data_IF_588488215959
#
_entry.id   IF_588488215959
#
_cell.length_a   1.000
_cell.length_b   1.000
_cell.length_c   1.000
_cell.angle_alpha   90.00
_cell.angle_beta   90.00
_cell.angle_gamma   90.00
#
_symmetry.space_group_name_H-M   'P 1'
#
loop_
_entity.id
_entity.type
_entity.pdbx_description
1 polymer ?
#
# COMPACT_ATOMS: atom_id res chain seq x y z
N UNK A 1 40.58 -39.19 -30.90
CA UNK A 1 40.52 -38.43 -29.86
C UNK A 1 39.54 -36.76 -29.29
N UNK A 2 38.40 -37.34 -28.90
CA UNK A 2 38.14 -35.78 -29.69
C UNK A 2 37.41 -35.57 -27.96
N UNK A 3 37.88 -34.16 -27.29
CA UNK A 3 37.54 -33.81 -26.01
C UNK A 3 36.34 -33.30 -26.12
N UNK A 4 35.28 -33.92 -25.12
CA UNK A 4 34.58 -33.53 -24.77
C UNK A 4 34.49 -32.05 -23.80
N UNK A 5 33.88 -30.92 -24.09
CA UNK A 5 33.42 -30.29 -22.95
C UNK A 5 32.01 -30.15 -22.50
N UNK A 6 32.52 -30.67 -21.19
CA UNK A 6 30.99 -30.77 -19.94
C UNK A 6 31.00 -29.00 -19.99
N UNK A 7 29.90 -28.48 -20.41
CA UNK A 7 29.43 -27.11 -20.04
C UNK A 7 28.45 -27.19 -18.25
N UNK A 8 29.15 -26.97 -17.19
CA UNK A 8 28.38 -27.15 -15.79
C UNK A 8 27.55 -25.47 -15.99
N UNK A 9 26.22 -25.78 -16.23
CA UNK A 9 25.33 -24.63 -15.83
C UNK A 9 25.15 -24.82 -14.58
N UNK A 10 25.59 -24.12 -13.59
CA UNK A 10 25.42 -23.40 -12.32
C UNK A 10 23.68 -23.00 -12.34
N UNK A 11 22.80 -23.27 -12.03
CA UNK A 11 21.81 -23.08 -11.04
C UNK A 11 22.04 -22.15 -9.87
N UNK A 12 21.76 -21.05 -10.19
CA UNK A 12 21.43 -19.80 -9.13
C UNK A 12 20.20 -20.53 -8.60
N UNK A 13 20.30 -21.05 -7.36
CA UNK A 13 19.11 -21.07 -6.29
C UNK A 13 19.34 -19.51 -5.62
N UNK A 14 18.12 -18.28 -6.52
CA UNK A 14 18.10 -17.41 -5.22
C UNK A 14 16.83 -17.90 -4.39
N UNK A 15 18.05 -17.84 -3.35
CA UNK A 15 16.96 -18.08 -1.82
C UNK A 15 16.53 -16.89 -1.71
N UNK A 16 15.37 -16.56 -1.38
CA UNK A 16 14.27 -15.37 -1.71
C UNK A 16 14.51 -15.67 0.23
N UNK A 17 15.03 -14.24 1.17
CA UNK A 17 14.80 -14.87 2.11
C UNK A 17 12.56 -14.45 2.54
N UNK A 18 12.55 -15.29 3.31
CA UNK A 18 10.86 -15.12 3.73
C UNK A 18 11.06 -13.77 4.90
N UNK A 19 11.02 -12.48 3.99
CA UNK A 19 11.48 -11.17 5.06
C UNK A 19 9.83 -11.62 5.84
N UNK A 20 10.21 -11.22 7.00
CA UNK A 20 8.91 -11.49 8.41
C UNK A 20 8.38 -9.85 8.37
N UNK A 21 7.27 -9.83 7.55
CA UNK A 21 7.01 -8.57 7.69
C UNK A 21 5.67 -8.46 8.30
N UNK A 22 5.38 -8.01 9.43
CA UNK A 22 3.85 -8.40 10.12
C UNK A 22 3.50 -6.88 10.60
N UNK A 23 4.08 -5.91 9.84
CA UNK A 23 4.29 -4.55 10.06
C UNK A 23 3.88 -3.33 8.54
N UNK A 24 3.30 -2.25 8.93
CA UNK A 24 3.20 -1.56 7.58
C UNK A 24 4.75 -1.31 7.22
N UNK A 25 5.06 -0.83 6.00
CA UNK A 25 4.39 -1.62 4.65
C UNK A 25 4.36 -3.28 4.50
N UNK A 26 3.14 -3.42 4.26
CA UNK A 26 3.38 -4.77 3.62
C UNK A 26 4.49 -5.21 2.55
N UNK A 27 4.88 -4.33 1.85
CA UNK A 27 5.60 -5.04 0.95
C UNK A 27 7.14 -5.02 1.51
N UNK A 28 8.27 -5.56 0.74
CA UNK A 28 9.59 -5.61 1.16
C UNK A 28 10.07 -4.00 0.87
N UNK A 29 11.61 -3.50 1.37
CA UNK A 29 12.06 -2.93 0.40
C UNK A 29 12.65 -2.99 -0.96
N UNK A 30 12.69 -1.71 -2.05
CA UNK A 30 12.87 -1.64 -3.42
C UNK A 30 11.59 -2.76 -4.25
N UNK A 31 10.15 -2.86 -3.53
CA UNK A 31 9.51 -3.24 -4.08
C UNK A 31 7.93 -2.31 -3.96
N UNK A 32 7.23 -1.49 -5.15
CA UNK A 32 6.27 -0.31 -4.54
C UNK A 32 4.96 -1.02 -5.09
N UNK A 33 4.20 -1.30 -4.55
CA UNK A 33 2.73 -2.03 -4.87
C UNK A 33 1.37 -1.02 -4.11
N UNK A 34 1.36 -0.57 -5.31
CA UNK A 34 -0.14 0.46 -4.99
C UNK A 34 -1.27 -0.07 -5.11
N UNK A 35 -2.40 0.48 -4.90
CA UNK A 35 -3.62 0.06 -5.03
C UNK A 35 -4.30 -1.04 -4.99
N UNK A 36 -3.93 -1.27 -3.44
CA UNK A 36 -4.17 -2.88 -2.99
C UNK A 36 -5.70 -3.46 -2.71
N UNK A 37 -5.84 -4.29 -4.05
CA UNK A 37 -7.01 -4.59 -3.91
C UNK A 37 -6.59 -6.27 -3.49
N UNK A 38 -7.47 -6.62 -2.10
CA UNK A 38 -7.15 -8.03 -1.23
C UNK A 38 -8.39 -8.45 -1.52
N UNK A 39 -8.44 -9.80 -1.54
CA UNK A 39 -9.30 -11.17 -1.80
C UNK A 39 -8.67 -12.64 -0.58
N UNK A 40 -10.04 -13.15 -0.36
CA UNK A 40 -9.48 -14.10 0.58
C UNK A 40 -10.42 -15.34 -0.46
N UNK A 41 -9.31 -16.23 -0.68
CA UNK A 41 -9.58 -17.58 -0.79
C UNK A 41 -10.54 -18.52 -0.72
N UNK A 42 -10.97 -19.95 -0.96
CA UNK A 42 -11.25 -21.00 -0.17
C UNK A 42 -10.19 -21.75 0.32
N UNK A 43 -8.77 -21.67 0.21
CA UNK A 43 -7.65 -22.24 0.94
C UNK A 43 -7.44 -21.19 2.04
N UNK A 44 -8.28 -20.13 2.76
CA UNK A 44 -7.98 -19.73 3.68
C UNK A 44 -7.29 -18.22 3.74
N UNK A 45 -6.60 -18.57 2.62
CA UNK A 45 -5.21 -16.84 2.64
C UNK A 45 -5.91 -15.77 2.04
N UNK A 46 -4.95 -14.88 2.23
CA UNK A 46 -5.30 -13.96 1.67
C UNK A 46 -4.15 -13.16 0.73
N UNK A 47 -4.55 -12.60 -0.73
CA UNK A 47 -4.20 -12.33 -1.53
C UNK A 47 -3.87 -10.78 -1.47
N UNK A 48 -3.17 -9.88 -2.19
CA UNK A 48 -3.33 -9.03 -2.57
C UNK A 48 -2.81 -8.38 -4.57
N UNK A 49 -3.69 -7.69 -4.95
CA UNK A 49 -3.56 -7.82 -6.43
C UNK A 49 -3.54 -6.35 -6.15
N UNK A 50 -2.03 -6.08 -6.70
CA UNK A 50 -2.13 -4.46 -7.15
C UNK A 50 -1.13 -3.80 -8.24
N UNK A 51 -1.14 -2.48 -8.37
CA UNK A 51 -0.95 -1.73 -9.37
C UNK A 51 1.34 -1.78 -9.33
N UNK A 52 2.09 -2.33 -9.87
CA UNK A 52 3.25 -2.02 -9.54
C UNK A 52 3.95 -0.81 -9.89
N UNK A 53 4.37 0.02 -9.10
CA UNK A 53 5.31 1.31 -9.55
C UNK A 53 6.58 1.01 -9.73
N UNK A 54 6.93 1.80 -10.93
CA UNK A 54 8.67 1.81 -11.23
C UNK A 54 9.36 2.63 -11.17
N UNK A 55 8.59 3.53 -11.39
CA UNK A 55 9.60 4.94 -11.68
C UNK A 55 8.87 6.57 -11.02
N UNK A 56 9.76 6.97 -10.09
CA UNK A 56 9.13 8.33 -9.64
C UNK A 56 8.49 9.66 -10.86
N UNK A 57 8.54 9.29 -12.06
CA UNK A 57 8.73 9.94 -13.62
C UNK A 57 6.79 9.57 -13.69
N UNK A 58 6.21 8.71 -13.28
CA UNK A 58 4.98 8.30 -13.58
C UNK A 58 4.51 7.08 -12.93
N UNK A 59 2.97 7.06 -12.98
CA UNK A 59 2.42 5.73 -12.23
C UNK A 59 2.44 4.58 -12.74
N UNK A 60 2.34 2.93 -12.40
CA UNK A 60 2.60 2.03 -12.25
C UNK A 60 3.27 1.57 -13.52
N UNK A 61 3.11 0.42 -13.65
CA UNK A 61 4.30 0.04 -15.36
C UNK A 61 3.60 -0.97 -15.94
N UNK A 62 3.94 -1.99 -16.64
CA UNK A 62 3.31 -2.63 -17.75
C UNK A 62 3.08 -4.23 -16.71
N UNK A 63 3.52 -4.23 -15.08
CA UNK A 63 3.40 -5.32 -14.51
C UNK A 63 2.54 -5.35 -13.53
N UNK A 64 1.95 -6.41 -13.32
CA UNK A 64 1.48 -6.59 -11.68
C UNK A 64 2.56 -8.07 -10.91
N UNK A 65 2.40 -7.12 -10.11
CA UNK A 65 3.09 -8.47 -8.62
C UNK A 65 1.74 -8.93 -7.68
N UNK A 66 1.63 -10.13 -7.30
CA UNK A 66 0.53 -10.35 -6.29
C UNK A 66 1.37 -10.64 -5.06
N UNK A 67 0.62 -10.29 -3.83
CA UNK A 67 1.43 -10.53 -2.92
C UNK A 67 0.39 -11.93 -2.12
N UNK A 68 0.82 -12.25 -0.79
CA UNK A 68 0.50 -13.81 -0.68
C UNK A 68 0.51 -14.01 1.06
N UNK A 69 -0.61 -13.88 1.81
CA UNK A 69 -0.14 -14.39 3.31
C UNK A 69 -1.27 -15.49 3.95
N UNK A 70 -0.92 -16.19 4.80
CA UNK A 70 -1.61 -17.36 5.87
C UNK A 70 -2.28 -16.45 7.23
N UNK A 71 -1.36 -15.68 7.21
CA UNK A 71 -1.03 -14.87 8.85
C UNK A 71 -1.22 -13.40 8.95
N UNK A 72 -0.95 -12.76 7.50
CA UNK A 72 -0.84 -11.27 7.52
C UNK A 72 0.55 -11.01 8.39
N UNK A 73 1.01 -11.75 8.74
CA UNK A 73 2.49 -11.44 9.32
C UNK A 73 3.78 -12.13 8.68
N UNK A 74 3.69 -12.69 7.49
CA UNK A 74 4.29 -13.13 6.41
C UNK A 74 3.23 -13.00 5.04
N UNK A 75 4.60 -12.25 4.32
CA UNK A 75 4.14 -12.12 3.07
C UNK A 75 4.89 -12.40 2.04
N UNK A 76 4.63 -13.12 1.08
CA UNK A 76 5.14 -13.89 0.09
C UNK A 76 5.06 -12.66 -1.35
N UNK A 77 5.51 -13.08 -1.82
CA UNK A 77 5.48 -11.73 -3.11
C UNK A 77 5.68 -12.60 -4.16
N UNK A 78 4.62 -13.19 -5.42
CA UNK A 78 4.80 -13.25 -6.61
C UNK A 78 5.45 -12.19 -8.08
N UNK A 79 6.39 -12.36 -8.02
CA UNK A 79 6.57 -11.05 -9.15
C UNK A 79 5.77 -11.34 -10.64
N UNK A 80 5.64 -10.40 -11.63
CA UNK A 80 5.29 -10.63 -12.91
C UNK A 80 4.03 -11.88 -13.45
N UNK A 81 3.12 -11.46 -12.66
CA UNK A 81 1.97 -12.27 -12.95
C UNK A 81 0.93 -12.03 -13.95
N UNK A 82 1.23 -10.82 -14.61
CA UNK A 82 0.53 -10.53 -15.35
C UNK A 82 1.67 -9.68 -16.07
N UNK A 83 1.20 -9.22 -17.15
CA UNK A 83 1.95 -8.14 -18.08
C UNK A 83 1.22 -7.56 -19.30
N UNK A 84 1.36 -5.98 -19.36
CA UNK A 84 1.13 -5.95 -21.35
C UNK A 84 1.87 -5.53 -21.98
N UNK A 85 3.13 -5.89 -21.84
CA UNK A 85 4.52 -5.81 -22.77
C UNK A 85 5.91 -6.78 -21.98
N UNK A 86 6.40 -7.06 -23.04
CA UNK A 86 7.72 -7.91 -23.06
C UNK A 86 7.62 -9.14 -23.64
N UNK A 87 7.91 -10.05 -22.69
CA UNK A 87 8.39 -11.50 -23.09
C UNK A 87 7.19 -12.12 -22.30
N UNK A 88 6.05 -11.94 -21.22
CA UNK A 88 5.40 -12.43 -20.89
C UNK A 88 3.67 -11.18 -21.17
N UNK A 89 3.89 -10.73 -21.96
CA UNK A 89 2.70 -9.82 -22.82
C UNK A 89 1.36 -10.78 -22.46
N UNK A 90 0.68 -10.68 -22.21
CA UNK A 90 -0.70 -11.34 -21.84
C UNK A 90 -2.04 -10.54 -22.75
N UNK A 91 -1.86 -9.18 -23.19
CA UNK A 91 -2.58 -7.93 -23.40
C UNK A 91 -2.12 -7.67 -24.96
N UNK A 92 -2.75 -8.55 -26.13
CA UNK A 92 -2.34 -8.74 -27.66
C UNK A 92 -2.47 -7.31 -27.81
N UNK A 93 -3.65 -6.46 -27.51
CA UNK A 93 -4.19 -5.24 -28.27
C UNK A 93 -3.55 -3.80 -28.03
N UNK A 94 -2.54 -4.04 -26.53
CA UNK A 94 -1.90 -3.05 -26.05
C UNK A 94 -0.72 -2.98 -25.65
N UNK A 95 0.11 -2.50 -25.23
CA UNK A 95 1.41 -2.06 -24.64
C UNK A 95 1.33 -0.97 -23.77
N UNK A 96 -0.31 -0.25 -23.04
CA UNK A 96 0.00 0.27 -22.44
C UNK A 96 0.35 -0.36 -21.08
N UNK A 97 0.53 1.09 -19.98
CA UNK A 97 0.59 0.87 -18.45
C UNK A 97 -0.50 0.25 -17.95
N UNK A 98 -0.44 -0.51 -16.77
CA UNK A 98 -1.65 -1.15 -16.18
C UNK A 98 -1.30 -0.42 -14.75
N UNK A 99 -2.93 0.12 -15.00
CA UNK A 99 -3.89 0.42 -13.09
C UNK A 99 -4.29 -0.21 -12.54
N UNK A 100 -4.77 -0.29 -11.62
CA UNK A 100 -5.82 -0.68 -10.62
C UNK A 100 -6.02 -1.95 -10.66
N UNK A 101 -6.32 -3.14 -10.65
CA UNK A 101 -6.43 -4.62 -10.50
C UNK A 101 -7.37 -5.01 -9.85
N UNK A 102 -8.12 -5.71 -10.09
CA UNK A 102 -8.90 -6.57 -9.29
C UNK A 102 -8.97 -7.99 -9.31
N UNK A 103 -9.35 -8.78 -8.80
CA UNK A 103 -9.48 -10.57 -8.72
C UNK A 103 -10.52 -11.22 -8.75
N UNK A 104 -11.21 -11.73 -9.23
CA UNK A 104 -12.30 -12.32 -8.99
C UNK A 104 -12.26 -13.96 -9.73
N UNK A 105 -13.16 -14.91 -8.11
CA UNK A 105 -13.06 -16.28 -8.17
C UNK A 105 -14.54 -17.16 -9.10
N UNK A 106 -14.47 -17.62 -9.73
CA UNK A 106 -15.80 -18.60 -10.38
C UNK A 106 -15.17 -19.38 -11.45
N UNK A 107 -16.35 -20.57 -11.03
CA UNK A 107 -16.05 -21.77 -11.19
C UNK A 107 -14.89 -22.99 -11.98
N UNK A 108 -13.53 -22.45 -10.99
CA UNK A 108 -12.01 -23.24 -11.28
C UNK A 108 -11.53 -22.32 -11.83
N UNK A 109 -11.81 -20.86 -11.95
CA UNK A 109 -11.01 -19.82 -12.80
C UNK A 109 -10.85 -18.22 -11.82
N UNK A 110 -9.63 -18.06 -12.25
CA UNK A 110 -9.52 -16.46 -11.25
C UNK A 110 -9.47 -15.70 -12.96
N UNK A 111 -10.55 -15.00 -12.09
CA UNK A 111 -10.72 -13.60 -13.57
C UNK A 111 -9.97 -12.21 -12.57
N UNK A 112 -8.79 -11.81 -13.47
CA UNK A 112 -7.98 -10.94 -13.48
C UNK A 112 -8.63 -9.73 -14.15
N UNK A 113 -8.99 -8.95 -13.67
CA UNK A 113 -9.82 -7.72 -14.41
C UNK A 113 -8.44 -5.96 -14.25
N UNK A 114 -8.34 -5.75 -14.99
CA UNK A 114 -7.44 -4.75 -15.48
C UNK A 114 -7.55 -3.08 -16.11
N UNK A 115 -7.01 -2.01 -15.85
CA UNK A 115 -7.33 -1.15 -16.91
C UNK A 115 -6.16 -0.56 -17.66
N UNK A 116 -6.13 -0.11 -18.34
CA UNK A 116 -4.93 0.49 -19.46
C UNK A 116 -4.76 1.95 -19.25
N UNK A 117 -3.77 2.62 -19.75
CA UNK A 117 -3.38 3.74 -19.57
C UNK A 117 -3.81 4.45 -20.66
N UNK A 118 -4.81 4.04 -20.99
CA UNK A 118 -4.78 4.58 -22.88
C UNK A 118 -6.90 4.94 -22.49
N UNK A 119 -7.11 5.78 -23.77
CA UNK A 119 -8.35 6.26 -23.74
C UNK A 119 -9.61 6.05 -24.57
N UNK A 120 -9.36 4.54 -25.31
CA UNK A 120 -10.16 3.74 -25.56
C UNK A 120 -10.15 2.54 -25.62
N UNK A 121 -9.65 1.43 -25.18
CA UNK A 121 -9.78 -0.20 -24.52
C UNK A 121 -8.71 -0.21 -23.14
N UNK A 122 -9.56 0.63 -22.38
CA UNK A 122 -9.01 0.92 -20.97
C UNK A 122 -9.13 -0.26 -20.29
N UNK A 123 -10.62 -1.09 -20.03
CA UNK A 123 -11.10 -2.29 -19.62
C UNK A 123 -10.54 -3.49 -20.12
N UNK A 124 -10.12 -4.15 -19.05
CA UNK A 124 -9.84 -5.77 -19.93
C UNK A 124 -10.15 -7.01 -18.70
N UNK A 125 -9.70 -8.37 -19.08
CA UNK A 125 -9.91 -9.49 -18.37
C UNK A 125 -9.25 -10.54 -18.74
N UNK A 126 -8.34 -11.19 -18.05
CA UNK A 126 -7.57 -12.12 -18.17
C UNK A 126 -7.63 -12.97 -17.46
N UNK A 127 -7.20 -14.71 -17.20
CA UNK A 127 -7.90 -15.74 -16.80
C UNK A 127 -6.44 -16.39 -16.12
N UNK A 128 -6.93 -17.40 -14.71
CA UNK A 128 -5.66 -18.47 -14.78
C UNK A 128 -6.48 -19.71 -13.73
N UNK A 129 -5.77 -20.45 -13.71
CA UNK A 129 -6.30 -21.60 -12.94
C UNK A 129 -5.57 -21.73 -11.53
N UNK A 130 -4.77 -20.34 -11.32
CA UNK A 130 -4.10 -19.98 -9.70
C UNK A 130 -4.30 -18.64 -9.55
N UNK A 131 -4.52 -18.28 -7.82
CA UNK A 131 -4.98 -17.31 -7.91
C UNK A 131 -3.21 -16.12 -7.89
N UNK A 132 -2.67 -17.13 -7.90
CA UNK A 132 -1.16 -16.35 -8.14
C UNK A 132 -0.64 -16.18 -9.46
N UNK A 133 -1.80 -16.49 -10.36
CA UNK A 133 -1.16 -16.59 -11.94
C UNK A 133 -0.35 -17.69 -12.28
N UNK A 134 0.24 -17.47 -13.34
CA UNK A 134 0.22 -16.44 -14.54
C UNK A 134 -1.12 -16.40 -15.16
N UNK A 135 -1.42 -14.98 -14.93
CA UNK A 135 -2.86 -14.60 -16.02
C UNK A 135 -2.39 -14.80 -17.25
N UNK A 136 -3.09 -14.86 -17.69
CA UNK A 136 -3.40 -15.22 -19.55
C UNK A 136 -4.22 -14.62 -20.28
N UNK A 137 -4.75 -14.06 -21.40
CA UNK A 137 -5.18 -14.51 -22.74
C UNK A 137 -6.30 -12.77 -22.26
N UNK A 138 -5.55 -11.90 -22.10
CA UNK A 138 -6.24 -10.85 -21.79
C UNK A 138 -6.71 -10.48 -23.05
N UNK A 139 -8.31 -9.88 -22.61
CA UNK A 139 -9.25 -9.34 -23.52
C UNK A 139 -9.42 -8.48 -22.92
N UNK A 140 -10.24 -7.19 -24.08
CA UNK A 140 -10.76 -6.41 -23.54
C UNK A 140 -12.18 -6.20 -23.59
N UNK A 141 -13.01 -5.57 -22.35
CA UNK A 141 -14.20 -6.14 -22.00
C UNK A 141 -15.11 -4.28 -22.36
N UNK A 142 -15.85 -4.74 -23.32
CA UNK A 142 -16.74 -3.35 -24.15
C UNK A 142 -17.39 -3.03 -23.15
N UNK A 143 -17.36 -1.71 -22.73
CA UNK A 143 -18.09 -0.70 -21.92
C UNK A 143 -18.91 0.24 -22.92
N UNK A 144 -18.93 0.22 -24.25
CA UNK A 144 -19.01 1.06 -25.09
C UNK A 144 -18.93 2.49 -25.00
N UNK A 145 -19.53 3.69 -24.54
CA UNK A 145 -18.73 4.97 -24.90
C UNK A 145 -18.48 5.47 -23.21
N UNK A 146 -18.14 4.14 -21.99
CA UNK A 146 -18.01 5.05 -20.79
C UNK A 146 -16.59 4.12 -20.61
N UNK A 147 -15.79 4.25 -21.37
CA UNK A 147 -14.30 4.04 -20.51
C UNK A 147 -13.71 4.48 -19.82
N UNK A 148 -13.04 4.43 -18.40
CA UNK A 148 -12.43 4.98 -17.55
C UNK A 148 -11.34 4.05 -17.30
N UNK A 149 -11.42 4.49 -15.69
CA UNK A 149 -10.33 3.14 -14.81
C UNK A 149 -10.80 3.09 -13.57
N UNK A 150 -9.98 2.19 -13.12
CA UNK A 150 -10.32 1.18 -11.62
C UNK A 150 -11.14 0.25 -11.85
N UNK A 151 -10.91 -0.59 -12.28
CA UNK A 151 -12.42 -2.10 -12.19
C UNK A 151 -12.46 -2.43 -11.09
N UNK A 152 -13.47 -3.14 -10.81
CA UNK A 152 -13.68 -3.92 -9.16
C UNK A 152 -14.88 -4.32 -9.64
N UNK A 153 -14.76 -6.01 -9.17
CA UNK A 153 -16.05 -6.85 -9.79
C UNK A 153 -16.46 -7.39 -8.02
N UNK A 154 -17.61 -7.81 -8.03
CA UNK A 154 -18.23 -8.63 -6.84
C UNK A 154 -19.18 -8.95 -7.22
N UNK A 155 -19.16 -10.27 -7.08
CA UNK A 155 -20.46 -11.09 -7.44
C UNK A 155 -21.76 -11.59 -5.89
N UNK A 156 -22.29 -11.63 -6.28
CA UNK A 156 -23.50 -11.02 -4.71
C UNK A 156 -24.25 -12.67 -4.42
N UNK A 157 -24.71 -13.13 -3.29
CA UNK A 157 -25.24 -14.44 -3.09
C UNK A 157 -25.82 -15.22 -3.97
N UNK A 158 -26.72 -14.48 -4.87
CA UNK A 158 -27.45 -14.70 -5.51
C UNK A 158 -26.55 -15.23 -7.09
N UNK A 159 -25.55 -14.97 -7.46
CA UNK A 159 -24.47 -15.39 -8.37
C UNK A 159 -24.33 -14.66 -9.28
N UNK A 160 -25.09 -13.14 -8.99
CA UNK A 160 -24.91 -11.85 -10.05
C UNK A 160 -23.92 -11.20 -9.95
N UNK A 161 -22.56 -10.72 -10.47
CA UNK A 161 -22.11 -10.13 -10.60
C UNK A 161 -22.02 -8.49 -11.19
N UNK A 162 -21.33 -7.94 -10.63
CA UNK A 162 -21.43 -6.29 -10.51
C UNK A 162 -19.94 -5.93 -11.04
N UNK A 163 -19.60 -5.12 -12.23
CA UNK A 163 -19.03 -4.69 -12.57
C UNK A 163 -18.77 -3.05 -11.72
N UNK A 164 -17.84 -1.91 -11.58
CA UNK A 164 -17.60 -1.21 -10.75
C UNK A 164 -16.24 -0.52 -11.66
N UNK A 165 -16.69 1.29 -11.83
CA UNK A 165 -15.34 1.48 -12.38
C UNK A 165 -15.85 3.10 -12.28
N UNK A 166 -14.51 3.98 -12.95
CA UNK A 166 -14.56 5.16 -12.98
C UNK A 166 -13.98 6.00 -12.24
N UNK A 167 -13.82 7.13 -12.34
CA UNK A 167 -13.37 8.45 -12.08
C UNK A 167 -14.22 9.08 -11.75
N UNK A 168 -13.90 10.48 -10.92
CA UNK A 168 -14.89 11.52 -10.56
C UNK A 168 -16.34 11.31 -10.36
N UNK A 169 -16.77 10.45 -11.40
CA UNK A 169 -18.13 9.79 -11.08
C UNK A 169 -18.36 8.66 -11.43
N UNK A 170 -19.08 7.36 -10.26
CA UNK A 170 -18.86 5.73 -10.07
C UNK A 170 -20.27 5.14 -11.42
N UNK A 171 -19.47 4.15 -12.44
CA UNK A 171 -20.43 3.69 -12.85
C UNK A 171 -20.40 2.10 -12.19
N UNK A 172 -21.40 1.54 -12.72
CA UNK A 172 -21.73 0.28 -12.30
C UNK A 172 -22.62 -0.82 -13.51
N UNK A 173 -22.44 -1.95 -13.38
CA UNK A 173 -23.64 -2.83 -14.57
C UNK A 173 -23.23 -3.98 -13.91
N UNK A 174 -24.12 -4.70 -14.85
CA UNK A 174 -24.66 -6.34 -14.13
C UNK A 174 -22.84 -6.94 -15.01
N UNK A 175 -22.80 -7.81 -14.48
CA UNK A 175 -21.27 -8.84 -15.42
C UNK A 175 -22.07 -9.73 -15.61
N UNK A 176 -21.79 -10.25 -16.69
CA UNK A 176 -22.44 -11.50 -17.67
C UNK A 176 -22.00 -12.74 -16.76
N UNK A 177 -22.75 -13.94 -17.02
CA UNK A 177 -21.78 -15.33 -16.41
C UNK A 177 -20.56 -15.55 -16.83
N UNK A 178 -20.43 -14.98 -17.75
CA UNK A 178 -18.72 -15.62 -18.55
C UNK A 178 -17.91 -14.46 -17.57
N UNK A 179 -18.20 -13.44 -16.78
CA UNK A 179 -16.97 -13.41 -16.22
C UNK A 179 -16.38 -12.64 -17.00
N UNK A 180 -16.78 -11.88 -18.59
CA UNK A 180 -15.56 -11.25 -19.33
C UNK A 180 -16.46 -9.72 -19.92
N UNK A 181 -17.75 -10.45 -19.87
CA UNK A 181 -18.77 -8.95 -20.22
C UNK A 181 -19.53 -8.36 -19.69
N UNK A 182 -19.89 -7.20 -19.56
CA UNK A 182 -20.85 -6.30 -19.21
C UNK A 182 -22.13 -6.27 -19.72
N UNK A 183 -23.33 -6.30 -19.50
CA UNK A 183 -24.31 -6.51 -19.75
C UNK A 183 -24.59 -4.20 -19.76
N UNK A 184 -24.27 -4.23 -21.23
CA UNK A 184 -23.92 -2.17 -21.36
C UNK A 184 -25.22 -1.63 -20.78
N UNK A 185 -26.27 -2.35 -21.36
CA UNK A 185 -27.82 -1.96 -21.20
C UNK A 185 -27.83 -1.76 -19.60
N UNK A 186 -27.40 -2.22 -18.90
CA UNK A 186 -27.32 -2.38 -16.99
C UNK A 186 -26.89 -1.31 -16.37
N UNK A 187 -25.91 -0.41 -17.26
CA UNK A 187 -25.06 1.00 -16.84
C UNK A 187 -25.34 2.15 -16.44
N UNK A 188 -25.20 2.13 -15.24
CA UNK A 188 -26.13 2.75 -14.40
C UNK A 188 -24.49 4.23 -13.99
N UNK A 189 -24.79 5.45 -14.59
CA UNK A 189 -23.98 6.55 -14.29
C UNK A 189 -23.85 6.86 -12.96
N UNK A 190 -22.77 7.64 -12.30
CA UNK A 190 -23.44 8.81 -11.23
C UNK A 190 -23.38 7.98 -10.01
N UNK A 191 -23.34 6.88 -9.80
CA UNK A 191 -23.68 5.74 -8.80
C UNK A 191 -22.97 6.81 -7.65
N UNK A 192 -21.75 6.55 -7.41
CA UNK A 192 -21.16 8.07 -6.88
C UNK A 192 -20.83 9.27 -7.43
N UNK A 193 -20.46 10.23 -6.87
CA UNK A 193 -19.69 11.72 -7.12
C UNK A 193 -19.14 12.04 -6.19
N UNK A 194 -18.28 13.14 -6.74
CA UNK A 194 -17.13 13.78 -5.76
C UNK A 194 -18.13 14.98 -5.22
N UNK A 195 -19.27 15.36 -5.58
CA UNK A 195 -20.16 16.40 -5.00
C UNK A 195 -20.81 15.95 -3.74
N UNK A 196 -21.62 14.60 -3.91
CA UNK A 196 -22.30 14.47 -3.09
C UNK A 196 -21.63 12.92 -2.15
N UNK A 197 -20.77 12.55 -2.04
CA UNK A 197 -20.21 11.06 -1.87
C UNK A 197 -18.21 11.77 -1.49
N UNK A 198 -17.89 13.16 -2.48
CA UNK A 198 -16.45 13.11 -2.37
C UNK A 198 -15.85 11.93 -2.97
N UNK A 199 -16.50 11.16 -3.91
CA UNK A 199 -15.95 10.30 -4.68
C UNK A 199 -14.80 10.21 -5.88
N UNK A 200 -13.79 10.00 -5.87
CA UNK A 200 -12.80 10.48 -6.98
C UNK A 200 -12.59 8.98 -7.83
N UNK A 201 -11.83 8.03 -7.30
CA UNK A 201 -11.61 6.94 -8.21
C UNK A 201 -11.91 5.92 -6.76
N UNK A 202 -11.25 4.76 -7.78
CA UNK A 202 -10.79 3.60 -7.32
C UNK A 202 -12.07 2.49 -6.29
N UNK A 203 -13.31 2.31 -6.66
CA UNK A 203 -14.13 2.00 -5.75
C UNK A 203 -14.36 0.63 -6.07
N UNK A 204 -14.13 -0.57 -4.74
CA UNK A 204 -14.08 -1.74 -3.91
C UNK A 204 -15.67 -1.99 -3.38
N UNK A 205 -16.38 -2.62 -4.08
CA UNK A 205 -17.58 -3.52 -3.89
C UNK A 205 -17.46 -4.43 -2.88
N UNK A 206 -18.15 -4.55 -1.46
CA UNK A 206 -18.42 -5.46 -0.50
C UNK A 206 -19.53 -5.71 0.56
N UNK A 207 -19.90 -6.72 0.79
CA UNK A 207 -21.12 -7.29 1.51
C UNK A 207 -20.77 -7.35 3.11
N UNK A 208 -21.17 -7.24 3.96
CA UNK A 208 -21.45 -7.29 5.52
C UNK A 208 -23.10 -7.57 6.03
N UNK A 209 -23.29 -8.57 6.55
CA UNK A 209 -24.86 -8.27 7.03
C UNK A 209 -25.83 -7.76 6.35
N UNK A 210 -25.77 -7.92 4.79
CA UNK A 210 -26.80 -7.76 4.30
C UNK A 210 -26.63 -6.08 3.96
N UNK A 211 -25.93 -5.26 4.63
CA UNK A 211 -25.68 -4.33 3.31
C UNK A 211 -24.25 -4.20 2.69
N UNK A 212 -24.68 -3.47 1.92
CA UNK A 212 -23.63 -3.24 1.10
C UNK A 212 -22.86 -2.15 1.33
N UNK A 213 -21.02 -2.20 0.87
CA UNK A 213 -20.15 -0.98 1.23
C UNK A 213 -19.18 -0.44 -0.33
N UNK A 214 -19.84 0.40 -0.55
CA UNK A 214 -18.75 0.78 -1.62
C UNK A 214 -17.54 1.93 -1.33
N UNK A 215 -16.44 0.83 -1.37
CA UNK A 215 -15.32 1.80 -0.34
C UNK A 215 -13.89 2.16 -1.40
N UNK A 216 -13.79 3.63 -1.25
CA UNK A 216 -13.25 4.54 -2.61
C UNK A 216 -11.86 5.57 -2.07
N UNK A 217 -11.46 5.86 -3.12
CA UNK A 217 -10.33 7.20 -3.03
C UNK A 217 -11.10 8.30 -2.82
N UNK A 218 -11.32 8.67 -1.69
CA UNK A 218 -12.01 10.32 -1.53
C UNK A 218 -11.01 11.25 -1.19
N UNK A 219 -11.62 12.58 -1.90
CA UNK A 219 -11.57 13.41 -1.77
C UNK A 219 -11.29 14.33 -0.21
N UNK A 220 -9.86 14.28 0.05
CA UNK A 220 -9.63 14.07 1.36
C UNK A 220 -9.54 15.83 1.73
N UNK A 221 -8.90 15.90 3.32
CA UNK A 221 -9.13 17.22 4.01
C UNK A 221 -8.44 18.68 3.71
N UNK A 222 -7.40 18.55 2.74
CA UNK A 222 -6.54 19.33 2.25
C UNK A 222 -6.99 19.10 0.35
N UNK A 223 -7.98 18.62 -0.02
CA UNK A 223 -8.22 18.85 -1.48
C UNK A 223 -7.70 17.66 -2.62
N UNK A 224 -7.12 16.84 -2.00
CA UNK A 224 -6.19 15.41 -2.61
C UNK A 224 -7.24 14.66 -2.01
N UNK A 225 -7.02 13.32 -3.13
CA UNK A 225 -8.23 12.26 -2.78
C UNK A 225 -7.18 11.63 -1.39
N UNK A 226 -6.69 11.88 -0.52
CA UNK A 226 -5.66 11.21 0.52
C UNK A 226 -6.28 10.59 1.09
N UNK A 227 -7.43 10.30 1.61
CA UNK A 227 -8.78 9.51 1.91
C UNK A 227 -9.54 8.16 1.17
N UNK A 228 -9.44 7.17 2.25
CA UNK A 228 -10.36 6.20 1.86
C UNK A 228 -11.63 6.72 2.65
N UNK A 229 -12.97 7.01 1.58
CA UNK A 229 -14.11 6.76 2.61
C UNK A 229 -14.86 5.26 1.64
N UNK A 230 -16.35 5.74 2.34
CA UNK A 230 -17.44 5.06 2.33
C UNK A 230 -18.77 5.09 2.03
N UNK A 231 -19.46 4.43 1.08
CA UNK A 231 -20.92 4.83 1.12
C UNK A 231 -21.78 3.62 1.02
N UNK A 232 -22.95 3.63 1.65
CA UNK A 232 -23.71 2.39 1.97
C UNK A 232 -25.43 2.14 1.58
N UNK A 233 -25.24 0.69 0.99
CA UNK A 233 -26.56 1.34 0.52
C UNK A 233 -27.22 -0.71 0.90
N UNK A 234 -28.84 -1.04 0.59
CA UNK A 234 -29.45 -2.11 1.02
C UNK A 234 -29.16 -2.70 -0.37
N UNK A 235 -28.57 -2.58 -1.41
CA UNK A 235 -29.17 -3.17 -2.58
C UNK A 235 -27.50 -2.73 -3.46
N UNK A 236 -27.23 -3.59 -4.60
CA UNK A 236 -25.82 -3.76 -4.96
C UNK A 236 -25.64 -2.19 -5.83
N UNK A 237 -27.03 -1.86 -6.45
CA UNK A 237 -26.78 -0.70 -7.58
C UNK A 237 -27.15 0.48 -7.25
N UNK A 238 -27.22 0.63 -5.71
CA UNK A 238 -27.54 2.22 -5.17
C UNK A 238 -29.20 1.74 -4.72
N UNK A 239 -29.44 2.94 -4.41
CA UNK A 239 -28.84 4.39 -3.67
C UNK A 239 -28.00 4.14 -3.05
N UNK A 240 -26.65 4.39 -2.74
CA UNK A 240 -25.74 4.77 -2.10
C UNK A 240 -25.80 5.82 -1.55
N UNK A 241 -25.33 5.80 0.05
CA UNK A 241 -25.65 6.84 1.09
C UNK A 241 -24.41 7.20 1.64
N UNK A 242 -23.22 8.19 2.05
CA UNK A 242 -22.34 8.44 2.03
C UNK A 242 -22.13 8.57 3.67
N UNK A 243 -20.95 7.37 4.10
CA UNK A 243 -20.77 6.94 5.49
C UNK A 243 -19.49 7.42 6.20
N UNK A 244 -18.84 8.15 5.67
CA UNK A 244 -17.03 8.71 6.24
C UNK A 244 -16.22 8.58 5.70
N UNK A 245 -15.09 8.76 6.51
CA UNK A 245 -13.85 8.54 5.89
C UNK A 245 -13.32 6.94 7.17
N UNK A 246 -12.50 6.13 6.03
CA UNK A 246 -12.02 5.06 6.80
C UNK A 246 -10.52 5.10 7.32
N UNK A 247 -9.90 5.95 6.40
CA UNK A 247 -8.62 6.11 6.57
C UNK A 247 -8.15 7.50 5.79
N UNK A 248 -7.28 8.36 6.43
CA UNK A 248 -6.24 9.34 5.60
C UNK A 248 -4.46 8.76 5.75
N UNK A 249 -4.35 8.78 5.01
CA UNK A 249 -3.00 8.35 4.04
C UNK A 249 -2.00 9.93 3.93
N UNK A 250 -2.52 11.16 4.48
CA UNK A 250 -1.92 12.41 4.38
C UNK A 250 -0.78 12.61 5.31
N UNK A 251 0.28 12.75 5.20
CA UNK A 251 1.79 13.05 5.64
C UNK A 251 2.20 11.90 6.00
N UNK A 252 1.94 10.91 4.95
CA UNK A 252 2.90 9.91 5.14
C UNK A 252 4.26 9.91 4.34
N UNK A 253 3.77 10.72 3.01
CA UNK A 253 5.31 11.62 2.42
C UNK A 253 4.88 13.09 1.83
N UNK A 254 5.65 14.08 2.15
CA UNK A 254 5.19 15.28 1.20
C UNK A 254 5.26 15.11 -0.36
N UNK A 255 5.39 14.13 -0.83
CA UNK A 255 4.66 14.17 -2.51
C UNK A 255 3.47 13.03 -2.47
N UNK A 256 2.92 12.89 -1.11
CA UNK A 256 1.66 12.19 -1.30
C UNK A 256 0.19 12.47 -2.33
N UNK A 257 -0.57 12.21 -2.89
CA UNK A 257 -1.49 12.88 -3.90
C UNK A 257 -2.56 11.67 -3.49
N UNK A 258 -2.91 10.98 -3.66
CA UNK A 258 -3.75 10.00 -3.33
C UNK A 258 -3.89 8.43 -2.49
N UNK A 259 -5.21 7.61 -2.18
CA UNK A 259 -5.66 6.29 -1.57
C UNK A 259 -6.02 5.88 -2.46
N UNK A 260 -6.24 4.60 -2.34
CA UNK A 260 -7.04 3.83 -2.85
C UNK A 260 -6.81 2.42 -2.53
N UNK A 261 -7.15 1.49 -2.25
CA UNK A 261 -7.80 0.16 -1.75
C UNK A 261 -8.78 -0.59 -1.51
N UNK A 262 -9.00 -1.28 -0.85
CA UNK A 262 -10.04 -2.35 -0.41
C UNK A 262 -10.23 -2.60 0.98
N UNK A 263 -11.67 -3.27 1.08
CA UNK A 263 -12.12 -3.76 2.35
C UNK A 263 -12.19 -4.96 2.61
N UNK A 264 -11.69 -5.80 3.40
CA UNK A 264 -12.17 -7.26 3.58
C UNK A 264 -11.96 -7.61 4.88
N UNK A 265 -12.80 -8.68 4.82
CA UNK A 265 -12.93 -9.91 6.22
C UNK A 265 -11.73 -11.14 6.46
N UNK A 266 -11.00 -10.72 7.31
CA UNK A 266 -10.05 -12.00 7.20
C UNK A 266 -10.26 -12.61 8.83
N UNK A 267 -10.30 -13.84 8.71
CA UNK A 267 -10.38 -14.94 9.88
C UNK A 267 -11.18 -14.12 11.09
N UNK A 268 -12.47 -13.42 10.61
CA UNK A 268 -13.56 -12.69 11.43
C UNK A 268 -13.54 -11.42 11.84
N UNK A 269 -12.01 -10.95 11.31
CA UNK A 269 -11.93 -9.28 11.38
C UNK A 269 -11.93 -8.75 10.25
N UNK A 270 -12.26 -7.36 9.91
CA UNK A 270 -12.00 -6.54 9.13
C UNK A 270 -11.14 -5.25 8.89
N UNK A 271 -10.51 -5.46 8.27
CA UNK A 271 -9.12 -4.67 7.62
C UNK A 271 -9.77 -4.08 6.23
N UNK A 272 -8.74 -2.56 6.34
CA UNK A 272 -8.75 -1.87 5.32
C UNK A 272 -7.18 -1.58 4.61
N UNK A 273 -7.17 -2.16 3.32
CA UNK A 273 -5.77 -2.32 2.57
C UNK A 273 -5.82 -0.98 1.96
N UNK A 274 -4.61 -0.44 2.37
CA UNK A 274 -4.29 1.14 1.02
C UNK A 274 -2.80 1.06 1.03
N UNK A 275 -2.86 2.27 0.70
CA UNK A 275 -0.73 2.33 -0.02
C UNK A 275 -0.66 4.07 0.72
N UNK A 276 0.71 3.97 0.55
CA UNK A 276 1.61 5.02 0.94
C UNK A 276 2.40 5.29 0.32
N UNK A 277 2.72 7.00 -0.34
CA UNK A 277 3.69 7.35 -1.17
C UNK A 277 5.18 7.37 -0.43
N UNK A 278 6.14 7.18 -1.07
CA UNK A 278 7.60 7.37 -0.48
C UNK A 278 8.30 8.18 -1.43
N UNK A 279 9.60 8.22 -1.92
CA UNK A 279 10.32 9.20 -2.28
C UNK A 279 9.93 10.93 -2.57
N UNK A 280 9.33 11.36 -1.59
CA UNK A 280 8.80 12.49 -2.24
C UNK A 280 8.27 12.84 -3.67
N UNK A 281 7.38 11.46 -3.69
CA UNK A 281 6.60 11.90 -5.25
C UNK A 281 5.52 10.86 -5.21
N UNK A 282 4.24 11.46 -5.82
CA UNK A 282 3.03 10.21 -6.06
C UNK A 282 2.64 9.61 -6.48
N UNK A 283 3.79 8.99 -7.64
CA UNK A 283 4.29 7.31 -7.85
C UNK A 283 5.02 6.50 -6.76
N UNK A 284 5.56 5.65 -6.48
CA UNK A 284 6.23 4.89 -5.61
C UNK A 284 5.71 4.15 -4.15
N UNK A 285 4.61 3.89 -4.49
CA UNK A 285 3.45 3.78 -3.67
C UNK A 285 3.61 2.09 -2.61
N UNK A 286 3.23 2.24 -1.74
CA UNK A 286 3.69 0.89 -1.12
C UNK A 286 1.90 0.04 -0.20
N UNK A 287 2.08 -0.15 -0.20
CA UNK A 287 0.84 -1.78 0.36
C UNK A 287 1.06 -1.36 1.96
N UNK A 288 -0.42 -0.94 2.73
CA UNK A 288 -0.35 -1.24 4.00
C UNK A 288 -1.66 -1.86 4.39
N UNK A 289 -2.33 -1.91 5.61
CA UNK A 289 -2.91 -2.68 6.27
C UNK A 289 -3.41 -1.91 7.30
N UNK A 290 -4.70 -1.72 7.84
CA UNK A 290 -5.29 -1.50 9.57
C UNK A 290 -6.62 -2.18 9.40
N UNK A 291 -6.58 -2.84 10.71
CA UNK A 291 -7.92 -3.09 11.22
C UNK A 291 -8.81 -1.92 11.66
N UNK A 292 -9.98 -2.35 11.35
CA UNK A 292 -11.29 -1.45 10.99
C UNK A 292 -12.29 -2.38 11.85
N UNK A 293 -13.12 -1.47 12.52
CA UNK A 293 -13.96 -2.01 13.58
C UNK A 293 -15.03 -1.22 13.26
N UNK A 294 -15.94 -2.17 13.06
CA UNK A 294 -17.64 -1.40 13.05
C UNK A 294 -18.41 -1.22 13.99
N UNK A 295 -19.33 -0.05 13.90
CA UNK A 295 -20.60 0.17 15.09
C UNK A 295 -21.58 -0.27 14.68
N UNK A 296 -22.75 -0.86 15.59
CA UNK A 296 -23.75 -1.40 16.01
C UNK A 296 -24.53 -1.27 14.45
N UNK A 297 -24.64 -0.12 14.26
CA UNK A 297 -25.02 0.68 12.92
C UNK A 297 -24.41 0.09 11.79
N UNK A 298 -23.80 0.02 11.54
CA UNK A 298 -22.75 -0.95 10.23
C UNK A 298 -22.04 0.43 10.23
N UNK A 299 -21.70 1.40 10.76
CA UNK A 299 -20.70 2.16 10.61
C UNK A 299 -19.97 2.00 10.44
N UNK A 300 -18.34 3.03 10.20
CA UNK A 300 -17.22 2.38 10.16
C UNK A 300 -16.50 3.20 10.65
N UNK A 301 -15.86 3.50 12.36
CA UNK A 301 -14.65 4.55 12.86
C UNK A 301 -13.56 4.84 11.89
N UNK A 302 -13.26 5.76 11.94
CA UNK A 302 -11.74 5.98 11.17
C UNK A 302 -11.15 5.63 12.28
N UNK A 303 -9.78 4.91 11.14
CA UNK A 303 -8.70 4.33 12.10
C UNK A 303 -7.63 4.98 11.70
N UNK A 304 -6.29 5.38 12.36
CA UNK A 304 -5.02 5.76 11.93
C UNK A 304 -4.20 4.85 11.59
N UNK A 305 -3.43 5.74 10.29
CA UNK A 305 -2.19 4.89 9.59
C UNK A 305 -1.24 4.59 10.64
N UNK A 306 -0.71 3.63 10.94
CA UNK A 306 0.37 2.84 11.57
C UNK A 306 1.66 2.42 11.06
N UNK A 307 2.58 2.16 11.88
CA UNK A 307 3.86 1.86 11.79
C UNK A 307 3.52 0.15 11.54
N UNK A 308 2.72 -0.04 12.89
CA UNK A 308 2.62 -1.64 13.05
C UNK A 308 1.46 -2.59 12.25
N UNK A 309 0.55 -1.59 11.67
CA UNK A 309 -0.42 -2.11 10.60
C UNK A 309 -1.64 -3.34 11.24
N UNK A 310 -1.12 -4.63 10.95
CA UNK A 310 -2.24 -5.55 10.96
C UNK A 310 -1.40 -6.25 12.03
N UNK A 311 -0.60 -6.12 12.65
CA UNK A 311 0.52 -6.64 13.86
C UNK A 311 0.12 -6.13 15.17
N UNK A 312 0.75 -6.64 16.03
CA UNK A 312 1.02 -5.71 17.26
C UNK A 312 1.95 -4.73 17.39
N UNK A 313 1.93 -3.91 18.35
CA UNK A 313 3.06 -2.70 18.33
C UNK A 313 4.48 -3.49 18.40
N UNK A 314 5.14 -2.41 17.37
CA UNK A 314 6.64 -2.47 17.44
C UNK A 314 7.22 -3.29 18.69
N UNK A 315 7.91 -4.32 18.68
CA UNK A 315 9.01 -4.20 19.38
C UNK A 315 10.05 -3.36 19.86
N UNK A 316 10.19 -2.85 20.46
CA UNK A 316 11.39 -1.62 20.57
C UNK A 316 12.83 -2.36 20.92
N UNK A 317 13.01 -3.33 21.35
CA UNK A 317 14.27 -4.27 21.21
C UNK A 317 14.72 -4.62 20.49
N UNK A 318 13.46 -4.63 18.84
CA UNK A 318 14.40 -5.57 17.54
C UNK A 318 14.75 -4.23 17.04
N UNK A 319 15.77 -4.44 15.77
CA UNK A 319 15.87 -3.69 14.84
C UNK A 319 14.46 -3.18 14.42
N UNK A 320 14.19 -1.37 14.27
CA UNK A 320 13.65 -1.19 13.35
C UNK A 320 14.26 -0.12 12.06
N UNK A 321 13.67 -0.59 11.14
CA UNK A 321 14.12 0.24 9.84
C UNK A 321 13.92 1.79 9.88
N UNK A 322 13.92 2.50 9.90
CA UNK A 322 13.65 3.68 9.82
C UNK A 322 12.49 4.49 8.71
N UNK A 323 12.28 3.69 7.84
CA UNK A 323 11.39 3.45 6.66
C UNK A 323 10.32 3.55 7.01
N UNK A 324 9.99 2.68 8.13
CA UNK A 324 8.66 1.75 8.86
C UNK A 324 7.95 3.12 9.26
N UNK A 325 8.36 4.52 9.28
CA UNK A 325 7.41 6.00 9.80
C UNK A 325 6.33 5.47 9.18
N UNK A 326 5.59 6.20 9.67
CA UNK A 326 3.75 6.73 8.80
C UNK A 326 3.69 7.61 8.90
N UNK A 327 4.44 8.54 9.42
CA UNK A 327 4.16 10.06 9.42
C UNK A 327 5.39 10.86 9.44
N UNK A 328 5.32 11.90 8.35
CA UNK A 328 6.66 12.89 8.10
C UNK A 328 6.16 13.94 7.55
N UNK A 329 6.68 14.72 8.48
CA UNK A 329 6.57 16.59 8.31
C UNK A 329 8.01 17.14 7.96
N UNK A 330 7.52 18.25 6.58
CA UNK A 330 8.77 18.87 6.04
C UNK A 330 9.26 18.04 5.12
N UNK A 331 10.26 18.11 4.65
CA UNK A 331 11.42 17.74 3.88
C UNK A 331 11.71 15.92 3.67
N UNK A 332 11.53 15.47 5.12
CA UNK A 332 11.95 14.22 5.47
C UNK A 332 11.28 13.17 4.58
N UNK A 333 12.02 12.01 3.93
CA UNK A 333 11.46 11.22 2.70
C UNK A 333 11.96 10.24 3.35
N UNK A 334 11.09 8.90 2.94
CA UNK A 334 11.70 7.57 2.80
C UNK A 334 12.20 7.27 1.23
N UNK A 335 13.75 6.82 0.97
CA UNK A 335 13.87 6.94 -0.44
C UNK A 335 14.97 5.73 -0.16
N UNK A 336 15.56 5.28 -1.49
CA UNK A 336 15.94 4.07 -1.92
C UNK A 336 17.64 4.47 -1.52
N UNK A 337 18.29 3.70 -1.27
CA UNK A 337 20.08 3.89 -0.49
C UNK A 337 20.51 2.82 -1.75
N UNK A 338 20.19 2.02 -2.07
CA UNK A 338 19.88 0.53 -2.73
C UNK A 338 18.81 -0.28 -3.43
N UNK A 339 18.94 -1.11 -3.97
CA UNK A 339 17.24 -2.03 -4.82
C UNK A 339 17.04 -2.72 -3.70
N UNK A 340 17.52 -2.58 -2.71
CA UNK A 340 16.95 -3.78 -1.37
C UNK A 340 16.65 -3.02 -0.34
N UNK A 341 17.41 -1.69 -0.19
CA UNK A 341 17.28 -1.34 0.89
C UNK A 341 16.83 0.71 0.70
N UNK A 342 16.31 0.82 1.84
CA UNK A 342 15.73 2.13 1.93
C UNK A 342 16.14 3.01 3.73
N UNK A 343 15.87 4.17 3.50
CA UNK A 343 16.20 5.41 4.48
C UNK A 343 15.43 6.31 4.40
N UNK A 344 15.25 7.06 5.84
CA UNK A 344 15.14 8.34 6.04
C UNK A 344 16.33 9.41 5.60
N UNK A 345 15.66 10.05 4.64
CA UNK A 345 16.58 11.41 3.89
C UNK A 345 16.16 12.34 3.81
N UNK A 346 17.18 13.37 3.16
CA UNK A 346 16.23 15.05 2.74
C UNK A 346 15.59 15.72 4.02
N UNK A 347 16.76 15.20 5.05
CA UNK A 347 16.69 15.78 6.67
C UNK A 347 17.13 17.15 6.77
N UNK A 348 15.73 17.95 7.21
CA UNK A 348 16.20 19.27 7.24
C UNK A 348 15.94 19.85 8.79
N UNK A 349 16.28 20.94 9.23
CA UNK A 349 15.43 21.75 10.54
C UNK A 349 14.33 21.97 10.85
N UNK A 350 13.90 21.11 11.61
CA UNK A 350 12.31 21.32 12.22
C UNK A 350 11.38 20.25 11.31
N UNK A 351 12.38 19.26 10.38
CA UNK A 351 11.45 18.13 10.52
C UNK A 351 11.15 16.83 11.38
N UNK A 352 10.33 16.16 11.24
CA UNK A 352 10.40 15.09 11.73
C UNK A 352 9.34 13.87 11.30
N UNK A 353 9.57 12.41 11.99
CA UNK A 353 9.35 11.25 11.62
C UNK A 353 8.74 10.23 12.39
N UNK A 354 7.44 10.05 12.43
CA UNK A 354 6.52 9.58 13.86
C UNK A 354 6.01 7.91 13.21
N UNK A 355 6.26 7.13 14.66
CA UNK A 355 5.95 5.22 14.30
C UNK A 355 4.90 4.90 15.11
N UNK A 356 4.02 4.98 15.09
CA UNK A 356 2.86 3.97 16.09
C UNK A 356 2.70 2.35 15.79
N UNK A 357 2.82 1.82 16.78
CA UNK A 357 3.14 1.90 17.88
C UNK A 357 4.18 1.12 18.43
N UNK A 358 4.69 1.63 19.39
CA UNK A 358 6.01 0.73 19.83
C UNK A 358 5.76 0.51 21.38
N UNK A 359 5.99 -0.98 21.50
CA UNK A 359 6.02 -1.55 23.05
C UNK A 359 7.66 -1.18 24.01
N UNK A 360 7.38 0.29 24.37
CA UNK A 360 8.45 0.48 25.41
C UNK A 360 8.62 -0.86 26.31
N UNK A 361 9.34 -1.67 26.17
CA UNK A 361 9.78 -2.69 27.42
C UNK A 361 10.30 -1.95 28.61
N UNK A 362 9.79 -2.51 29.63
CA UNK A 362 10.08 -2.19 30.95
C UNK A 362 12.00 -2.12 30.99
N UNK A 363 12.60 -1.20 31.72
CA UNK A 363 14.11 -1.47 31.90
C UNK A 363 15.14 -0.78 30.61
N UNK A 364 13.96 -0.06 29.59
CA UNK A 364 14.73 0.56 28.34
C UNK A 364 15.89 1.91 28.76
N UNK A 365 16.98 1.77 28.84
CA UNK A 365 17.45 3.08 29.07
C UNK A 365 18.71 4.07 28.21
N UNK A 366 18.65 3.17 26.79
CA UNK A 366 19.33 3.64 25.54
C UNK A 366 18.58 3.21 24.16
N UNK A 367 19.12 4.34 23.82
CA UNK A 367 19.01 3.97 22.10
C UNK A 367 20.09 3.93 21.26
N UNK A 368 20.58 3.00 20.37
CA UNK A 368 21.04 3.25 19.16
C UNK A 368 20.87 3.33 17.87
N UNK A 369 21.27 4.38 16.95
CA UNK A 369 20.85 4.57 15.84
C UNK A 369 22.25 4.41 14.60
N UNK A 370 21.58 4.07 13.48
CA UNK A 370 22.73 3.43 12.41
C UNK A 370 22.49 5.32 11.55
N UNK A 371 23.14 6.15 11.46
CA UNK A 371 22.90 7.21 10.93
C UNK A 371 24.22 7.44 10.19
N UNK A 372 24.06 7.90 8.96
CA UNK A 372 25.03 8.59 7.97
C UNK A 372 25.14 10.37 7.77
N UNK A 373 25.52 10.80 8.53
CA UNK A 373 25.82 12.18 8.93
C UNK A 373 26.66 12.85 7.34
N UNK A 374 25.66 14.09 7.03
CA UNK A 374 26.03 15.27 6.44
C UNK A 374 27.24 16.36 6.75
N UNK A 375 26.91 17.24 6.01
CA UNK A 375 28.42 18.19 6.16
C UNK A 375 28.52 18.93 7.17
N UNK A 376 26.89 19.15 7.86
CA UNK A 376 26.63 19.83 8.82
C UNK A 376 26.35 19.26 9.99
N UNK A 377 26.41 20.03 11.70
CA UNK A 377 25.68 18.81 12.13
C UNK A 377 25.08 19.55 13.02
N UNK A 378 23.88 18.08 13.72
CA UNK A 378 22.51 18.39 13.63
C UNK A 378 22.49 17.27 14.91
N UNK A 379 20.92 17.27 15.34
CA UNK A 379 20.43 16.61 16.48
C UNK A 379 19.64 15.97 15.87
N UNK A 380 18.97 14.79 16.90
CA UNK A 380 18.21 14.06 16.73
C UNK A 380 17.25 13.77 17.86
N UNK A 381 16.43 15.00 18.75
CA UNK A 381 15.20 14.60 19.40
C UNK A 381 14.53 13.01 19.38
N UNK A 382 14.86 12.20 20.78
CA UNK A 382 13.67 11.37 20.69
C UNK A 382 12.08 11.91 21.21
N UNK A 383 11.44 12.16 20.90
CA UNK A 383 10.15 12.42 21.45
C UNK A 383 8.81 11.25 21.70
N UNK A 384 8.02 11.31 22.74
CA UNK A 384 6.70 10.00 22.75
C UNK A 384 5.96 11.01 22.66
N UNK A 385 5.06 9.84 22.26
CA UNK A 385 3.41 10.10 22.19
C UNK A 385 2.82 11.40 20.84
N UNK A 386 3.65 12.37 21.00
CA UNK A 386 3.51 13.38 20.02
C UNK A 386 4.33 14.20 19.46
N UNK A 387 4.41 14.62 18.02
CA UNK A 387 5.67 15.30 18.12
C UNK A 387 5.88 16.97 18.93
N UNK A 388 5.16 17.25 19.69
CA UNK A 388 5.63 18.24 20.54
C UNK A 388 5.83 17.62 21.96
N UNK A 389 5.82 16.39 22.12
CA UNK A 389 6.12 15.81 23.07
C UNK A 389 6.78 15.71 23.89
N UNK A 390 6.85 15.15 25.14
CA UNK A 390 8.53 15.53 26.07
C UNK A 390 9.51 14.38 25.40
N UNK A 391 10.54 15.21 25.22
CA UNK A 391 11.99 14.62 24.72
C UNK A 391 12.61 13.71 25.78
N UNK A 392 12.90 12.43 25.42
CA UNK A 392 13.32 11.48 26.70
C UNK A 392 14.74 11.39 26.30
N UNK A 393 15.75 11.99 25.10
CA UNK A 393 16.66 11.36 25.00
C UNK A 393 17.07 12.41 23.62
N UNK A 394 18.23 12.91 23.46
CA UNK A 394 19.00 13.63 22.18
C UNK A 394 20.03 12.84 21.88
N UNK A 395 20.25 12.45 20.63
CA UNK A 395 21.25 12.07 19.54
C UNK A 395 21.99 13.76 19.39
N UNK A 396 23.51 13.83 19.39
CA UNK A 396 24.10 14.87 18.31
C UNK A 396 24.95 14.07 17.63
N UNK A 397 24.29 14.87 16.06
CA UNK A 397 25.05 13.57 14.98
C UNK A 397 26.26 14.87 14.36
N UNK A 398 27.78 14.41 14.27
CA UNK A 398 28.43 15.67 14.28
C UNK A 398 28.82 15.48 12.31
N UNK A 399 28.94 17.03 11.41
CA UNK A 399 28.93 17.45 11.02
C UNK A 399 30.11 16.88 10.19
N UNK A 400 30.60 17.32 9.08
CA UNK A 400 31.73 16.71 8.20
C UNK A 400 31.91 15.65 7.66
N UNK A 401 30.47 14.54 7.53
CA UNK A 401 30.40 13.61 6.85
C UNK A 401 29.92 13.56 5.23
N UNK A 402 29.20 12.97 4.85
CA UNK A 402 29.23 12.89 3.33
C UNK A 402 27.91 12.16 3.16
N UNK A 403 27.27 11.50 3.86
CA UNK A 403 25.65 11.10 3.56
C UNK A 403 25.72 9.55 3.40
N UNK A 404 27.06 8.95 3.26
CA UNK A 404 27.45 7.67 3.16
C UNK A 404 28.24 6.55 3.60
N UNK A 405 28.75 7.22 5.04
CA UNK A 405 29.45 6.76 5.91
C UNK A 405 28.75 6.44 6.84
N UNK A 406 28.10 5.53 6.93
CA UNK A 406 27.03 4.89 8.36
C UNK A 406 27.97 4.87 9.24
N UNK A 407 27.81 5.03 10.51
CA UNK A 407 27.68 4.92 12.03
C UNK A 407 27.02 4.53 12.86
N UNK A 408 27.18 3.97 13.86
CA UNK A 408 26.44 3.63 14.87
C UNK A 408 26.49 4.75 16.20
N UNK A 409 25.60 5.76 16.71
CA UNK A 409 25.35 6.78 17.52
C UNK A 409 24.12 6.17 18.26
N UNK A 410 24.81 6.61 19.63
CA UNK A 410 23.27 6.56 21.03
C UNK A 410 23.86 7.31 22.07
N UNK A 411 22.44 7.79 22.54
CA UNK A 411 21.76 8.29 23.84
C UNK A 411 21.62 7.62 24.83
N UNK A 412 21.56 8.15 25.96
CA UNK A 412 20.65 7.57 27.17
C UNK A 412 19.18 8.46 26.99
N UNK A 413 18.60 7.20 27.85
CA UNK A 413 17.19 8.02 27.58
C UNK A 413 16.43 8.14 28.95
N UNK A 414 15.61 8.90 29.37
CA UNK A 414 14.85 9.19 30.22
C UNK A 414 13.47 7.99 30.40
N UNK A 415 13.31 7.54 31.51
CA UNK A 415 12.38 6.47 31.59
C UNK A 415 10.92 6.39 30.74
N UNK A 416 11.03 5.42 29.42
CA UNK A 416 9.30 5.00 28.91
C UNK A 416 8.98 3.47 29.17
N UNK A 417 8.16 3.84 29.14
CA UNK A 417 7.54 1.97 29.34
C UNK A 417 6.22 1.90 28.37
N UNK A 418 5.15 0.91 28.33
CA UNK A 418 4.21 0.64 27.74
C UNK A 418 4.21 1.06 26.34
N UNK A 419 2.87 0.82 25.69
CA UNK A 419 2.80 1.24 24.02
C UNK A 419 3.11 2.85 23.69
N UNK A 420 3.37 3.12 22.77
CA UNK A 420 3.48 4.43 22.80
C UNK A 420 4.33 4.62 20.80
N UNK A 421 3.72 6.15 20.67
CA UNK A 421 3.74 6.39 19.89
C UNK A 421 5.52 7.09 19.83
N UNK A 422 5.84 6.73 18.82
CA UNK A 422 7.63 7.60 19.08
C UNK A 422 7.82 8.53 17.68
N UNK A 423 8.60 10.05 17.93
CA UNK A 423 8.92 10.80 17.16
C UNK A 423 9.82 10.79 16.87
N UNK A 424 10.63 11.15 15.96
CA UNK A 424 12.00 11.76 15.78
C UNK A 424 12.36 13.13 15.43
N UNK A 425 12.90 14.01 15.97
CA UNK A 425 12.99 15.11 15.68
C UNK A 425 14.17 15.58 15.42
N UNK A 426 14.28 16.59 13.91
CA UNK A 426 15.38 17.08 13.73
C UNK A 426 15.71 18.09 13.37
N UNK A 427 16.83 18.35 13.53
CA UNK A 427 17.67 19.88 14.29
C UNK A 427 18.86 20.26 13.84
N UNK A 428 19.12 21.52 13.11
CA UNK A 428 20.67 21.38 12.62
C UNK A 428 20.46 23.14 11.81
N UNK A 429 21.42 23.27 11.05
CA UNK A 429 21.69 24.42 10.46
C UNK A 429 21.69 24.01 8.62
N UNK A 430 21.32 24.32 7.67
CA UNK A 430 21.34 23.75 6.28
C UNK A 430 20.45 22.73 6.42
N UNK A 431 20.17 21.79 5.25
CA UNK A 431 19.66 20.52 4.38
C UNK A 431 20.72 19.61 4.33
N UNK A 432 19.47 18.27 4.40
CA UNK A 432 20.51 17.14 4.10
C UNK A 432 21.48 16.87 5.51
N UNK A 433 21.07 16.89 6.34
CA UNK A 433 21.81 17.18 8.13
C UNK A 433 21.86 15.65 7.84
N UNK A 434 21.51 14.75 8.07
CA UNK A 434 21.96 13.64 7.85
C UNK A 434 20.95 12.36 7.14
N UNK A 435 21.35 10.87 7.47
CA UNK A 435 20.31 10.06 6.90
C UNK A 435 20.19 8.94 7.88
N UNK A 436 19.00 7.97 8.35
CA UNK A 436 19.13 7.27 9.26
C UNK A 436 17.98 5.72 8.05
N UNK A 437 18.95 5.09 8.37
CA UNK A 437 18.61 3.75 8.30
C UNK A 437 17.69 2.68 9.28
N UNK A 438 18.19 2.50 10.02
CA UNK A 438 17.77 1.54 11.53
C UNK A 438 18.20 2.40 12.99
N UNK A 439 17.20 1.84 14.07
CA UNK A 439 17.03 2.36 14.99
C UNK A 439 16.89 1.10 16.30
N UNK A 440 17.13 0.64 17.20
CA UNK A 440 17.21 0.24 18.50
C UNK A 440 17.22 0.39 19.80
N UNK A 441 16.42 0.12 20.46
CA UNK A 441 16.16 0.42 21.95
C UNK A 441 17.00 -0.84 22.84
N UNK A 442 17.61 0.04 23.78
CA UNK A 442 18.26 -1.40 24.66
C UNK A 442 18.06 -0.88 26.11
N UNK A 443 18.38 -2.04 27.22
CA UNK A 443 17.90 -1.87 28.56
C UNK A 443 19.29 -1.39 29.21
#
# INVERSE_FOLDING_TARGET
MTKGKFFLTGIIMILWSESIFSQNPIVPPGVYIADPTARVWKDGKIYVYGSRDESPAYYCSWRYDILVSDDMKKWKLYPDRFSSKGENDAVPYSDDLLYAPDCWYKEGKYYLYYCLANNTLTEGVAVSDSPTGPFIEGTNIEVGKYHEIDPSVFVDDDGQGYYVWGQFNLKMAKLKPNMKEIDVSSVKENVLTEKEHFFHEGAFLTKRKGMYYLVYAHMGRAGRPTCIGYSTSTSPMGPYKYGGVIIDNDHCDPGNWNNHGSLVEYKGKWYVFYHRSTHGCKSMRKACIEPVYFNEDGSINEVEMTSQGAGEPLNSLDEIEAERACLLYGNVRIQAFSSTEEELGKIWNGDCAGYKYLDFRKGITRIKMRIAPGANPGKIDIAIDNSWGPSIGTIDVPGGGNLKNWQTFTCNLLPANGIRALWLRFRGEGDDLFRIDSFQFEK
#
